data_IF_880750774569
#
_entry.id   IF_880750774569
#
_cell.length_a   1.000
_cell.length_b   1.000
_cell.length_c   1.000
_cell.angle_alpha   90.00
_cell.angle_beta   90.00
_cell.angle_gamma   90.00
#
_symmetry.space_group_name_H-M   'P 1'
#
loop_
_entity.id
_entity.type
_entity.pdbx_description
1 polymer ?
#
# COMPACT_ATOMS: atom_id res chain seq x y z
N UNK A 1 -54.27 -14.38 15.36
CA UNK A 1 -54.41 -15.19 14.04
C UNK A 1 -52.89 -14.46 13.44
N UNK A 2 -53.40 -13.19 12.58
CA UNK A 2 -52.70 -12.17 11.81
C UNK A 2 -51.58 -11.44 12.44
N UNK A 3 -50.89 -11.53 14.17
CA UNK A 3 -50.04 -11.16 14.45
C UNK A 3 -49.28 -11.71 14.55
N UNK A 4 -49.26 -13.18 14.57
CA UNK A 4 -48.41 -14.32 14.67
C UNK A 4 -47.87 -14.34 13.07
N UNK A 5 -48.62 -14.55 12.31
CA UNK A 5 -48.30 -14.66 10.87
C UNK A 5 -47.32 -13.39 10.74
N UNK A 6 -47.52 -12.01 11.36
CA UNK A 6 -46.59 -10.67 11.36
C UNK A 6 -44.83 -11.19 11.37
N UNK A 7 -45.35 -11.83 12.77
CA UNK A 7 -44.03 -12.22 13.61
C UNK A 7 -43.52 -13.14 12.59
N UNK A 8 -43.77 -14.28 11.82
CA UNK A 8 -43.01 -15.16 11.09
C UNK A 8 -42.39 -15.04 10.27
N UNK A 9 -43.93 -13.39 9.37
CA UNK A 9 -42.85 -12.55 8.10
C UNK A 9 -41.49 -11.59 8.52
N UNK A 10 -41.75 -11.57 9.83
CA UNK A 10 -40.40 -10.57 9.68
C UNK A 10 -39.19 -11.60 10.50
N UNK A 11 -39.40 -12.94 11.40
CA UNK A 11 -38.82 -13.88 10.93
C UNK A 11 -37.88 -14.67 9.66
N UNK A 12 -38.70 -14.49 8.63
CA UNK A 12 -38.37 -14.91 7.84
C UNK A 12 -37.01 -14.01 6.93
N UNK A 13 -37.64 -12.80 7.07
CA UNK A 13 -36.75 -11.62 6.29
C UNK A 13 -35.67 -11.85 6.96
N UNK A 14 -35.14 -11.93 7.80
CA UNK A 14 -33.89 -11.80 9.01
C UNK A 14 -33.22 -12.93 8.76
N UNK A 15 -33.53 -13.85 7.82
CA UNK A 15 -32.83 -15.18 7.96
C UNK A 15 -32.01 -15.33 6.20
N UNK A 16 -32.65 -14.11 5.61
CA UNK A 16 -31.62 -13.87 4.28
C UNK A 16 -30.04 -13.58 4.74
N UNK A 17 -29.26 -14.72 3.91
CA UNK A 17 -27.77 -14.52 4.39
C UNK A 17 -27.66 -13.08 3.61
N UNK A 18 -26.49 -12.37 4.54
CA UNK A 18 -26.41 -11.12 3.91
C UNK A 18 -25.30 -11.72 2.92
N UNK A 19 -25.45 -11.48 1.36
CA UNK A 19 -24.91 -11.63 0.50
C UNK A 19 -22.52 -11.14 0.67
N UNK A 20 -22.28 -12.37 0.92
CA UNK A 20 -20.80 -12.12 1.05
C UNK A 20 -20.46 -10.72 -0.17
N UNK A 21 -19.71 -9.43 0.20
CA UNK A 21 -19.51 -8.54 -0.40
C UNK A 21 -18.98 -9.11 -2.04
N UNK A 22 -19.04 -9.20 -3.04
CA UNK A 22 -18.59 -9.42 -4.14
C UNK A 22 -17.43 -8.26 -4.47
N UNK A 23 -16.68 -8.75 -4.32
CA UNK A 23 -15.34 -7.53 -5.46
C UNK A 23 -15.05 -7.86 -6.52
N UNK A 24 -14.82 -6.97 -7.37
CA UNK A 24 -14.70 -6.97 -8.84
C UNK A 24 -13.45 -7.35 -8.78
N UNK A 25 -13.18 -7.98 -10.15
CA UNK A 25 -12.10 -8.59 -10.32
C UNK A 25 -10.91 -7.70 -10.81
N UNK A 26 -10.81 -6.35 -10.73
CA UNK A 26 -10.21 -5.13 -10.83
C UNK A 26 -9.45 -4.52 -9.52
N UNK A 27 -10.23 -4.87 -8.53
CA UNK A 27 -9.99 -4.81 -7.08
C UNK A 27 -9.18 -5.84 -6.64
N UNK A 28 -9.47 -6.70 -6.89
CA UNK A 28 -8.32 -7.82 -6.42
C UNK A 28 -6.90 -8.21 -6.98
N UNK A 29 -6.85 -7.46 -8.01
CA UNK A 29 -5.86 -7.38 -9.03
C UNK A 29 -5.71 -6.77 -10.53
N UNK A 30 -4.29 -7.24 -10.99
CA UNK A 30 -4.20 -6.03 -12.38
C UNK A 30 -3.82 -6.50 -13.42
N UNK A 31 -3.49 -6.10 -14.71
CA UNK A 31 -2.95 -6.69 -15.72
C UNK A 31 -1.43 -6.41 -15.62
N UNK A 32 -0.46 -7.51 -15.80
CA UNK A 32 0.97 -7.37 -15.67
C UNK A 32 1.47 -6.55 -16.91
N UNK A 33 0.56 -5.80 -18.06
CA UNK A 33 0.87 -5.03 -18.90
C UNK A 33 0.83 -3.63 -18.50
N UNK A 34 -0.25 -3.17 -17.98
CA UNK A 34 -0.90 -2.09 -16.99
C UNK A 34 0.26 -1.52 -15.58
N UNK A 35 1.24 -1.12 -16.04
CA UNK A 35 1.65 -0.66 -14.72
C UNK A 35 2.93 0.80 -14.97
N UNK A 36 2.94 1.31 -14.10
CA UNK A 36 3.73 2.30 -14.30
C UNK A 36 5.39 2.35 -14.31
N UNK A 37 6.26 3.16 -14.83
CA UNK A 37 7.73 3.23 -14.77
C UNK A 37 8.00 4.04 -13.89
N UNK A 38 9.17 3.81 -13.63
CA UNK A 38 10.19 4.94 -13.01
C UNK A 38 11.25 5.63 -13.45
N UNK A 39 11.11 6.61 -13.58
CA UNK A 39 12.15 7.44 -14.35
C UNK A 39 12.72 8.15 -13.59
N UNK A 40 13.84 8.53 -13.94
CA UNK A 40 15.32 9.28 -13.18
C UNK A 40 16.14 10.10 -14.08
N UNK A 41 16.41 11.30 -13.70
CA UNK A 41 17.28 11.82 -14.24
C UNK A 41 18.24 12.75 -13.24
N UNK A 42 19.61 13.08 -13.72
CA UNK A 42 19.94 14.29 -13.15
C UNK A 42 20.47 15.29 -13.92
N UNK A 43 20.23 16.47 -13.04
CA UNK A 43 19.82 17.79 -13.65
C UNK A 43 20.26 18.86 -13.12
N UNK A 44 20.04 20.13 -13.20
CA UNK A 44 20.53 21.38 -12.38
C UNK A 44 19.22 22.53 -12.01
N UNK A 45 19.47 22.58 -11.18
CA UNK A 45 18.46 23.95 -10.57
C UNK A 45 18.78 24.96 -10.36
N UNK A 46 18.32 26.05 -11.41
CA UNK A 46 19.14 27.57 -11.35
C UNK A 46 18.14 28.54 -10.66
N UNK A 47 18.72 29.52 -10.05
CA UNK A 47 17.64 31.05 -9.81
C UNK A 47 17.62 30.82 -8.36
N UNK A 48 18.90 30.37 -7.29
CA UNK A 48 18.60 29.50 -5.89
C UNK A 48 19.30 30.86 -5.73
N UNK A 49 18.30 31.82 -4.56
CA UNK A 49 19.12 32.82 -3.68
C UNK A 49 20.35 32.58 -2.52
N UNK A 50 21.45 32.17 -3.09
CA UNK A 50 22.37 31.88 -2.59
C UNK A 50 22.75 30.97 -1.71
N UNK A 51 21.00 30.07 -1.70
CA UNK A 51 21.21 28.57 -1.03
C UNK A 51 21.21 27.39 -2.00
N UNK A 52 22.04 27.68 -3.27
CA UNK A 52 22.88 26.09 -3.73
C UNK A 52 23.64 25.79 -3.43
N UNK A 53 24.38 24.99 -4.36
CA UNK A 53 25.78 24.26 -3.98
C UNK A 53 27.18 25.58 -3.96
N UNK A 54 27.29 24.90 -2.66
CA UNK A 54 28.77 25.80 -2.54
C UNK A 54 30.19 25.11 -3.04
N UNK A 55 30.88 25.08 -4.23
CA UNK A 55 31.98 24.65 -4.94
C UNK A 55 31.46 23.40 -4.81
N UNK A 56 31.09 22.65 -5.48
CA UNK A 56 30.24 21.22 -5.60
C UNK A 56 30.67 20.81 -6.78
N UNK A 57 32.14 20.01 -7.19
CA UNK A 57 32.42 19.23 -8.05
C UNK A 57 31.25 18.65 -9.34
N UNK A 58 30.27 17.82 -8.61
CA UNK A 58 29.21 17.53 -9.46
C UNK A 58 28.48 18.96 -10.16
N UNK A 59 27.66 19.61 -9.66
CA UNK A 59 27.22 20.99 -9.73
C UNK A 59 28.37 21.71 -10.83
N UNK A 60 29.66 22.09 -10.70
CA UNK A 60 30.19 22.64 -11.83
C UNK A 60 30.10 21.73 -13.03
N UNK A 61 30.27 20.14 -13.08
CA UNK A 61 30.42 19.54 -14.10
C UNK A 61 28.93 18.99 -15.03
N UNK A 62 27.54 19.77 -14.16
CA UNK A 62 26.48 19.49 -14.51
C UNK A 62 26.25 20.70 -15.48
N UNK A 63 26.63 21.95 -14.84
CA UNK A 63 26.64 23.01 -15.12
C UNK A 63 27.56 22.95 -16.80
N UNK A 64 28.79 22.83 -16.59
CA UNK A 64 29.78 22.49 -17.85
C UNK A 64 29.05 21.70 -19.49
N UNK A 65 28.18 20.55 -19.06
CA UNK A 65 27.08 20.07 -19.53
C UNK A 65 26.30 20.41 -20.27
N UNK A 66 25.71 21.36 -19.24
CA UNK A 66 24.42 22.33 -19.42
C UNK A 66 24.92 23.23 -20.76
N UNK A 67 25.83 23.93 -20.39
CA UNK A 67 26.16 25.13 -20.98
C UNK A 67 27.02 24.61 -22.15
N UNK A 68 27.48 23.20 -22.46
CA UNK A 68 28.36 22.97 -23.58
C UNK A 68 26.73 22.55 -24.79
N UNK A 69 25.69 22.27 -24.14
CA UNK A 69 24.51 22.14 -25.14
C UNK A 69 23.68 23.31 -25.58
N UNK A 70 23.77 24.14 -24.75
CA UNK A 70 23.81 25.64 -25.28
C UNK A 70 24.73 26.53 -25.53
N UNK A 71 25.71 25.76 -26.25
CA UNK A 71 27.02 26.47 -27.07
C UNK A 71 27.64 27.60 -26.09
N UNK A 72 27.45 27.56 -24.90
CA UNK A 72 28.93 28.01 -24.00
C UNK A 72 29.82 27.16 -23.62
N UNK A 73 31.53 27.36 -23.48
CA UNK A 73 32.33 26.87 -22.96
C UNK A 73 32.73 27.63 -21.80
N UNK A 74 32.94 26.81 -21.12
CA UNK A 74 33.21 27.73 -19.65
C UNK A 74 35.07 27.38 -19.96
N UNK A 75 35.94 28.10 -19.41
CA UNK A 75 37.28 28.09 -19.77
C UNK A 75 37.59 26.78 -18.92
N UNK A 76 38.37 25.92 -19.38
CA UNK A 76 39.16 25.10 -18.02
C UNK A 76 40.04 25.91 -17.25
N UNK A 77 40.24 25.64 -16.04
CA UNK A 77 40.42 25.73 -14.51
C UNK A 77 38.94 26.68 -13.93
N UNK A 78 38.22 27.13 -14.76
CA UNK A 78 37.15 28.24 -14.23
C UNK A 78 36.65 27.24 -13.04
N UNK A 79 36.24 27.81 -11.95
CA UNK A 79 35.51 26.84 -11.19
C UNK A 79 34.24 28.16 -10.31
N UNK A 80 33.03 27.91 -11.08
CA UNK A 80 32.15 29.01 -10.86
C UNK A 80 31.71 28.61 -9.49
N UNK A 81 31.70 29.57 -8.70
CA UNK A 81 31.04 29.75 -7.19
C UNK A 81 29.64 29.95 -7.40
N UNK A 82 29.30 28.43 -7.47
CA UNK A 82 27.64 28.55 -8.12
C UNK A 82 26.26 28.63 -7.05
N UNK A 83 26.81 29.48 -5.79
CA UNK A 83 25.74 29.88 -4.84
C UNK A 83 24.01 29.53 -5.33
N UNK A 84 24.19 29.94 -6.43
CA UNK A 84 22.57 30.10 -7.37
C UNK A 84 22.14 29.04 -8.09
N UNK A 85 22.92 27.80 -8.15
CA UNK A 85 22.29 26.35 -8.77
C UNK A 85 22.90 25.64 -7.38
N UNK A 86 22.24 24.09 -7.90
CA UNK A 86 22.16 23.25 -7.47
C UNK A 86 22.30 21.68 -8.04
N UNK A 87 22.92 21.20 -8.02
CA UNK A 87 22.70 19.66 -8.62
C UNK A 87 21.84 18.68 -7.88
N UNK A 88 21.06 18.30 -8.82
CA UNK A 88 19.17 17.82 -8.68
C UNK A 88 19.39 16.30 -9.09
N UNK A 89 18.97 15.39 -8.68
CA UNK A 89 17.88 14.35 -8.79
C UNK A 89 16.64 14.55 -8.83
N UNK A 90 16.27 14.03 -10.57
CA UNK A 90 14.99 14.30 -10.24
C UNK A 90 14.44 12.87 -10.42
N UNK A 91 12.91 12.74 -9.97
CA UNK A 91 12.35 11.31 -10.57
C UNK A 91 11.07 11.45 -10.73
N UNK A 92 10.55 10.73 -11.42
CA UNK A 92 9.02 10.51 -12.01
C UNK A 92 8.64 9.53 -12.55
N UNK A 93 6.98 9.24 -12.27
CA UNK A 93 6.30 8.12 -12.54
C UNK A 93 5.71 8.64 -13.92
N UNK A 94 6.16 6.95 -15.01
CA UNK A 94 5.66 7.57 -15.96
C UNK A 94 4.02 6.28 -16.10
N UNK A 95 3.29 6.77 -16.54
CA UNK A 95 1.55 5.61 -16.04
C UNK A 95 1.92 4.94 -17.01
N UNK A 96 1.34 3.79 -16.83
CA UNK A 96 0.66 3.15 -18.03
C UNK A 96 0.36 3.62 -18.93
N UNK A 97 0.62 3.05 -20.53
CA UNK A 97 -0.34 3.90 -22.15
C UNK A 97 0.12 5.02 -22.20
N UNK A 98 1.38 5.90 -21.15
CA UNK A 98 1.47 7.15 -21.79
C UNK A 98 1.90 7.54 -22.87
N UNK A 99 1.23 8.55 -23.45
CA UNK A 99 1.86 8.92 -25.23
C UNK A 99 2.57 10.15 -25.15
N UNK A 100 3.51 10.41 -26.08
CA UNK A 100 4.02 11.47 -26.36
C UNK A 100 3.29 12.68 -26.30
N UNK A 101 3.67 13.86 -25.39
CA UNK A 101 3.11 14.83 -25.59
C UNK A 101 2.01 15.03 -24.17
N UNK A 102 2.36 14.29 -23.58
CA UNK A 102 1.67 13.96 -22.33
C UNK A 102 2.85 14.82 -21.40
N UNK A 103 1.89 15.38 -20.14
CA UNK A 103 2.55 15.70 -19.13
C UNK A 103 2.59 15.03 -17.76
N UNK A 104 3.72 14.84 -17.28
CA UNK A 104 3.78 14.36 -15.92
C UNK A 104 4.41 15.08 -14.56
N UNK A 105 4.16 14.82 -13.52
CA UNK A 105 4.73 15.54 -12.35
C UNK A 105 6.26 14.80 -11.85
N UNK A 106 7.15 15.98 -11.98
CA UNK A 106 8.42 15.43 -11.57
C UNK A 106 8.87 16.06 -9.84
N UNK A 107 9.64 14.80 -8.83
CA UNK A 107 9.89 15.25 -8.00
C UNK A 107 11.57 15.85 -8.21
N UNK A 108 11.96 16.56 -7.64
CA UNK A 108 13.57 17.31 -7.54
C UNK A 108 13.78 16.91 -6.35
N UNK A 109 14.91 16.67 -6.07
CA UNK A 109 15.65 16.31 -4.66
C UNK A 109 17.01 17.49 -5.10
N UNK A 110 17.89 17.57 -4.05
CA UNK A 110 19.16 18.22 -3.82
C UNK A 110 20.35 17.07 -3.90
N UNK A 111 21.30 16.73 -4.72
CA UNK A 111 22.35 15.88 -4.47
C UNK A 111 23.72 16.25 -3.86
N UNK A 112 23.94 17.35 -3.42
CA UNK A 112 24.53 18.51 -3.21
C UNK A 112 24.32 18.69 -1.70
N UNK A 113 25.39 19.92 -1.71
CA UNK A 113 25.40 20.86 -0.09
C UNK A 113 24.38 21.86 -0.64
N UNK A 114 23.19 21.94 -1.22
CA UNK A 114 22.29 23.43 -1.55
C UNK A 114 21.23 22.78 -0.24
N UNK A 115 21.11 24.23 0.60
CA UNK A 115 20.21 24.45 1.52
C UNK A 115 18.80 24.66 1.38
N UNK A 116 18.33 25.09 0.46
CA UNK A 116 16.66 25.20 -0.56
C UNK A 116 16.75 24.87 -1.54
N UNK A 117 15.56 24.75 -2.58
CA UNK A 117 15.86 24.66 -3.96
C UNK A 117 14.69 25.83 -4.23
N UNK A 118 13.97 26.60 -3.04
CA UNK A 118 13.06 27.51 -2.97
C UNK A 118 13.25 28.88 -4.59
N UNK A 119 12.54 29.23 -5.00
CA UNK A 119 12.35 30.08 -5.77
C UNK A 119 13.49 29.36 -7.03
N UNK A 120 13.82 28.58 -7.53
CA UNK A 120 14.42 27.82 -8.14
C UNK A 120 13.82 27.27 -9.80
N UNK A 121 14.45 27.21 -10.68
CA UNK A 121 13.73 26.30 -11.78
C UNK A 121 15.03 25.12 -12.47
N UNK A 122 13.86 24.39 -12.68
CA UNK A 122 14.74 23.10 -13.31
C UNK A 122 15.13 23.31 -14.55
N UNK A 123 16.32 23.40 -15.42
CA UNK A 123 16.52 23.10 -16.18
C UNK A 123 16.27 22.30 -17.39
N UNK A 124 15.95 21.79 -18.11
CA UNK A 124 15.71 21.06 -19.46
C UNK A 124 16.14 19.90 -19.19
N UNK A 125 15.99 18.98 -18.67
CA UNK A 125 16.97 17.61 -17.99
C UNK A 125 16.05 16.21 -18.57
N UNK A 126 16.69 15.19 -19.53
CA UNK A 126 16.19 14.53 -19.81
C UNK A 126 15.80 13.32 -18.69
N UNK A 127 14.98 12.35 -18.32
CA UNK A 127 14.07 11.63 -17.69
C UNK A 127 14.51 10.23 -18.03
N UNK A 128 15.27 9.29 -17.59
CA UNK A 128 15.43 7.85 -18.43
C UNK A 128 14.88 6.80 -17.89
N UNK A 129 14.71 5.47 -18.07
CA UNK A 129 14.38 4.71 -18.10
C UNK A 129 14.78 3.40 -17.27
N UNK A 130 14.78 2.99 -16.79
CA UNK A 130 15.74 1.54 -16.62
C UNK A 130 16.86 0.72 -17.56
N UNK A 131 16.30 0.85 -18.80
CA UNK A 131 16.85 0.42 -19.67
C UNK A 131 18.09 1.47 -20.58
N UNK A 132 18.12 2.85 -19.82
CA UNK A 132 18.85 3.84 -20.39
C UNK A 132 18.60 4.55 -21.44
N UNK A 133 17.02 4.53 -22.14
CA UNK A 133 16.56 4.78 -22.73
C UNK A 133 15.91 6.48 -22.64
N UNK A 134 15.76 7.28 -23.05
CA UNK A 134 14.95 8.68 -22.85
C UNK A 134 13.60 8.89 -22.91
N UNK A 135 12.68 8.86 -21.53
CA UNK A 135 11.09 8.77 -22.03
C UNK A 135 10.78 10.15 -22.09
N UNK A 136 11.00 10.91 -21.27
CA UNK A 136 10.70 12.42 -21.09
C UNK A 136 11.62 13.52 -20.91
N UNK A 137 11.23 14.60 -20.96
CA UNK A 137 11.75 15.72 -20.66
C UNK A 137 11.38 16.82 -19.51
N UNK A 138 12.20 16.83 -18.85
CA UNK A 138 11.68 17.82 -17.67
C UNK A 138 12.46 18.98 -17.08
N UNK A 139 11.34 20.19 -17.05
CA UNK A 139 11.47 21.36 -17.05
C UNK A 139 10.95 22.15 -16.15
N UNK A 140 11.04 23.29 -15.38
CA UNK A 140 10.04 24.28 -14.80
C UNK A 140 10.76 24.80 -13.34
N UNK A 141 9.61 25.79 -13.22
CA UNK A 141 9.71 26.32 -12.08
C UNK A 141 9.26 25.37 -10.72
N UNK A 142 10.35 25.32 -9.32
CA UNK A 142 10.03 24.20 -8.44
C UNK A 142 8.88 24.93 -7.44
N UNK A 143 8.06 24.18 -6.74
CA UNK A 143 7.06 24.11 -5.68
C UNK A 143 7.92 23.82 -4.06
N UNK A 144 8.33 24.34 -3.31
CA UNK A 144 8.95 23.83 -2.19
C UNK A 144 7.93 24.34 -1.30
N UNK A 145 7.53 22.87 -0.51
CA UNK A 145 7.07 22.92 1.03
C UNK A 145 7.61 23.59 2.09
N UNK A 146 8.97 23.49 2.37
CA UNK A 146 9.71 24.05 3.35
C UNK A 146 10.02 25.16 3.73
N UNK A 147 10.66 25.44 4.42
CA UNK A 147 11.20 27.37 4.93
C UNK A 147 12.36 26.46 5.80
N UNK A 148 13.73 26.70 5.41
CA UNK A 148 14.61 26.54 5.86
C UNK A 148 15.04 28.21 6.50
N UNK A 149 15.53 28.80 7.54
CA UNK A 149 15.82 29.85 7.78
C UNK A 149 16.90 29.48 9.20
N UNK A 150 18.28 29.76 8.74
CA UNK A 150 19.81 30.23 9.27
C UNK A 150 20.08 31.78 9.72
N UNK A 151 19.66 31.84 11.07
CA UNK A 151 20.60 33.63 12.16
C UNK A 151 22.38 32.77 11.62
N UNK A 152 22.60 34.28 11.80
CA UNK A 152 23.90 34.51 11.95
C UNK A 152 24.52 34.07 13.11
N UNK A 153 23.60 33.83 14.13
CA UNK A 153 24.05 33.64 15.70
C UNK A 153 24.08 32.01 15.50
N UNK A 154 23.74 30.92 14.97
CA UNK A 154 23.70 29.87 14.51
C UNK A 154 22.54 29.57 14.62
N UNK A 155 21.24 30.09 15.25
CA UNK A 155 20.22 29.56 15.20
C UNK A 155 19.33 29.16 13.90
N UNK A 156 18.75 27.76 13.43
CA UNK A 156 18.24 27.37 12.98
C UNK A 156 16.95 26.57 13.48
N UNK A 157 16.16 27.42 12.12
CA UNK A 157 14.28 26.84 11.81
C UNK A 157 14.30 26.07 10.83
N UNK A 158 14.08 24.88 10.76
CA UNK A 158 13.62 23.82 9.31
C UNK A 158 12.26 23.52 9.90
N UNK A 159 11.09 23.95 9.05
CA UNK A 159 9.43 23.48 8.95
C UNK A 159 9.74 22.95 7.10
N UNK A 160 9.62 21.41 7.49
CA UNK A 160 9.68 20.91 6.47
C UNK A 160 10.87 20.39 5.45
N UNK A 161 10.82 20.11 4.31
CA UNK A 161 12.43 19.66 3.88
C UNK A 161 11.82 20.68 2.59
N UNK A 162 13.00 21.55 2.94
CA UNK A 162 13.53 22.86 1.70
C UNK A 162 14.22 22.25 0.23
N UNK A 163 14.88 21.29 0.64
CA UNK A 163 15.82 20.67 -0.38
C UNK A 163 15.04 19.61 -1.33
N UNK A 164 13.43 19.68 -1.09
CA UNK A 164 13.30 18.41 -2.17
C UNK A 164 11.71 19.35 -2.42
N UNK A 165 11.72 19.66 -3.94
CA UNK A 165 10.48 20.45 -4.62
C UNK A 165 10.00 19.56 -5.49
N UNK A 166 8.68 19.98 -5.67
CA UNK A 166 7.79 19.30 -7.51
C UNK A 166 7.66 20.21 -8.26
N UNK A 167 7.53 19.68 -9.42
CA UNK A 167 7.25 20.47 -10.55
C UNK A 167 5.80 19.91 -11.06
N UNK A 168 4.63 20.46 -10.86
CA UNK A 168 3.40 19.93 -11.66
C UNK A 168 3.87 19.62 -12.72
N UNK A 169 3.20 19.04 -13.51
CA UNK A 169 2.91 18.86 -15.09
C UNK A 169 4.69 19.03 -15.52
N UNK A 170 5.70 18.69 -14.91
CA UNK A 170 7.33 19.63 -15.16
C UNK A 170 8.23 18.34 -16.14
N UNK A 171 7.54 17.26 -16.53
CA UNK A 171 8.09 16.50 -17.58
C UNK A 171 7.35 15.64 -18.80
N UNK A 172 7.57 16.34 -19.88
CA UNK A 172 6.68 15.70 -21.39
C UNK A 172 7.28 14.69 -21.63
N UNK A 173 6.05 13.43 -21.83
CA UNK A 173 6.67 12.84 -22.17
C UNK A 173 6.85 12.37 -24.15
N UNK A 174 8.22 12.27 -24.47
CA UNK A 174 8.52 12.12 -25.43
C UNK A 174 8.27 10.65 -26.16
N UNK A 175 7.99 9.70 -25.64
CA UNK A 175 8.50 8.06 -25.70
C UNK A 175 7.69 7.38 -24.84
N UNK A 176 6.46 6.58 -25.77
CA UNK A 176 5.81 5.41 -24.78
C UNK A 176 6.48 4.40 -24.50
N UNK A 177 6.43 4.08 -23.40
CA UNK A 177 7.24 2.26 -23.35
C UNK A 177 6.10 1.92 -24.25
N UNK A 178 7.11 0.59 -24.72
CA UNK A 178 6.68 -0.28 -26.06
C UNK A 178 5.99 -1.60 -25.02
N UNK A 179 4.59 -1.80 -25.10
CA UNK A 179 4.01 -2.94 -24.54
C UNK A 179 3.74 -3.79 -25.38
N UNK A 180 3.55 -5.07 -24.98
CA UNK A 180 3.25 -6.30 -25.81
C UNK A 180 1.44 -6.07 -25.71
N UNK A 181 1.08 -5.32 -24.73
CA UNK A 181 -0.42 -5.40 -25.37
C UNK A 181 -0.80 -5.63 -26.57
N UNK A 182 -0.97 -4.75 -27.56
CA UNK A 182 -1.51 -4.78 -28.72
C UNK A 182 -0.91 -6.36 -29.50
N UNK A 183 0.06 -6.76 -29.16
CA UNK A 183 0.73 -8.05 -29.97
C UNK A 183 0.60 -9.43 -29.41
N UNK A 184 0.22 -9.62 -28.11
CA UNK A 184 0.36 -10.97 -27.54
C UNK A 184 -0.58 -11.67 -27.29
N UNK A 185 -0.60 -12.46 -28.02
CA UNK A 185 -1.60 -13.91 -27.71
C UNK A 185 -2.03 -14.00 -26.18
N UNK A 186 -1.21 -13.60 -25.57
CA UNK A 186 -1.55 -14.26 -24.28
C UNK A 186 -1.20 -13.06 -23.36
N UNK A 187 -2.23 -12.23 -22.26
CA UNK A 187 -2.34 -11.47 -21.63
C UNK A 187 -2.06 -11.89 -19.97
N UNK A 188 -1.50 -11.43 -19.27
CA UNK A 188 -1.36 -11.80 -17.92
C UNK A 188 -2.55 -11.07 -16.88
N UNK A 189 -2.98 -11.87 -16.21
CA UNK A 189 -3.37 -10.86 -14.91
C UNK A 189 -3.22 -11.60 -13.56
N UNK A 190 -2.98 -10.73 -13.13
CA UNK A 190 -2.22 -11.08 -11.62
C UNK A 190 -3.18 -10.42 -10.04
N UNK A 191 -2.97 -11.25 -9.50
CA UNK A 191 -3.69 -11.00 -8.09
C UNK A 191 -3.08 -9.79 -7.36
N UNK A 192 -3.45 -9.55 -6.55
CA UNK A 192 -2.29 -9.13 -5.55
C UNK A 192 -2.44 -9.44 -4.59
N UNK A 193 -2.86 -10.57 -4.07
CA UNK A 193 -2.11 -11.24 -2.83
C UNK A 193 -2.32 -12.84 -3.46
N UNK A 194 -1.38 -13.63 -2.97
CA UNK A 194 -1.51 -15.40 -3.67
C UNK A 194 -2.42 -15.84 -3.23
N UNK A 195 -3.68 -16.13 -3.48
CA UNK A 195 -4.47 -16.87 -3.40
C UNK A 195 -5.28 -18.18 -4.55
N UNK A 196 -5.03 -19.16 -3.87
CA UNK A 196 -5.55 -20.35 -5.00
C UNK A 196 -7.36 -20.65 -5.39
N UNK A 197 -7.60 -20.44 -4.21
CA UNK A 197 -9.30 -20.29 -4.34
C UNK A 197 -9.72 -19.21 -5.07
N UNK A 198 -9.00 -17.88 -4.50
CA UNK A 198 -9.84 -16.91 -5.39
C UNK A 198 -9.36 -16.83 -6.77
N UNK A 199 -8.14 -17.19 -7.25
CA UNK A 199 -7.68 -17.18 -8.73
C UNK A 199 -8.55 -18.15 -9.36
N UNK A 200 -8.93 -19.41 -8.31
CA UNK A 200 -9.46 -20.30 -9.74
C UNK A 200 -11.36 -19.61 -9.61
N UNK A 201 -11.71 -18.96 -8.56
CA UNK A 201 -13.13 -17.90 -8.99
C UNK A 201 -13.01 -16.87 -9.93
N UNK A 202 -11.95 -16.22 -10.39
CA UNK A 202 -11.66 -15.29 -10.92
C UNK A 202 -11.87 -16.25 -12.20
N UNK A 203 -10.72 -17.17 -12.56
CA UNK A 203 -10.61 -18.06 -13.77
C UNK A 203 -12.35 -18.09 -14.04
N UNK A 204 -12.96 -18.58 -13.10
CA UNK A 204 -14.34 -19.12 -13.38
C UNK A 204 -15.73 -18.09 -13.74
N UNK A 205 -15.39 -17.29 -13.42
CA UNK A 205 -15.85 -15.99 -13.48
C UNK A 205 -16.01 -15.18 -15.13
N UNK A 206 -14.74 -15.66 -15.40
CA UNK A 206 -13.80 -15.08 -16.36
C UNK A 206 -14.87 -15.65 -17.77
N UNK A 207 -14.40 -17.11 -17.34
CA UNK A 207 -14.72 -18.32 -18.48
C UNK A 207 -16.08 -18.42 -18.38
N UNK A 208 -16.89 -18.15 -17.88
CA UNK A 208 -18.77 -18.10 -17.14
C UNK A 208 -18.88 -16.99 -18.10
N UNK A 209 -18.09 -15.54 -18.83
CA UNK A 209 -18.23 -14.68 -20.03
C UNK A 209 -17.76 -14.87 -21.03
N UNK A 210 -16.82 -15.45 -20.78
CA UNK A 210 -16.18 -15.82 -22.18
C UNK A 210 -15.39 -17.19 -22.03
N UNK A 211 -16.07 -18.13 -22.72
CA UNK A 211 -15.26 -19.63 -22.69
C UNK A 211 -13.88 -20.30 -23.12
N UNK A 212 -13.58 -20.54 -21.97
CA UNK A 212 -11.71 -20.93 -22.32
C UNK A 212 -10.74 -20.16 -22.14
N UNK A 213 -11.30 -18.65 -22.45
CA UNK A 213 -10.12 -17.69 -22.14
C UNK A 213 -9.30 -17.71 -21.20
N UNK A 214 -9.76 -17.65 -19.80
CA UNK A 214 -9.04 -17.41 -18.97
C UNK A 214 -8.36 -19.21 -18.45
N UNK A 215 -7.26 -19.45 -18.24
CA UNK A 215 -6.18 -20.44 -17.36
C UNK A 215 -5.38 -20.05 -16.08
N UNK A 216 -5.37 -20.46 -15.09
CA UNK A 216 -4.35 -20.84 -13.62
C UNK A 216 -3.24 -21.15 -14.21
N UNK A 217 -2.11 -20.08 -14.01
CA UNK A 217 -0.30 -20.53 -14.50
C UNK A 217 0.13 -20.90 -12.86
N UNK A 218 -0.07 -19.81 -12.13
CA UNK A 218 -0.23 -20.31 -10.66
C UNK A 218 -1.18 -19.42 -9.70
N UNK A 219 -0.74 -19.61 -7.98
CA UNK A 219 -1.78 -19.08 -7.09
C UNK A 219 -1.27 -17.07 -7.14
N UNK A 220 -1.30 -16.41 -8.51
CA UNK A 220 -1.62 -15.41 -8.34
C UNK A 220 -1.54 -14.87 -9.93
N UNK A 221 -0.62 -15.47 -10.56
CA UNK A 221 -1.08 -15.36 -12.44
C UNK A 221 -2.16 -16.22 -12.79
N UNK A 222 -3.32 -15.35 -14.21
CA UNK A 222 -4.14 -15.70 -14.68
C UNK A 222 -3.65 -15.74 -16.49
N UNK A 223 -3.18 -16.46 -17.04
CA UNK A 223 -3.16 -16.41 -18.28
C UNK A 223 -4.70 -15.46 -19.22
N UNK A 224 -4.80 -14.98 -19.80
CA UNK A 224 -6.08 -14.79 -21.13
C UNK A 224 -5.85 -14.49 -22.36
N UNK A 225 -6.03 -15.27 -22.68
CA UNK A 225 -6.12 -15.70 -24.43
C UNK A 225 -7.19 -15.04 -24.93
N UNK A 226 -6.38 -13.24 -25.46
CA UNK A 226 -7.40 -12.51 -25.88
C UNK A 226 -7.12 -12.40 -27.87
N UNK A 227 -8.16 -11.96 -28.46
CA UNK A 227 -8.02 -12.19 -29.81
C UNK A 227 -7.24 -10.79 -29.65
N UNK A 228 -6.36 -10.75 -31.27
CA UNK A 228 -5.66 -10.01 -31.29
C UNK A 228 -6.57 -8.37 -31.32
N UNK A 229 -5.87 -7.06 -31.66
CA UNK A 229 -6.23 -6.04 -31.82
C UNK A 229 -6.57 -5.03 -30.51
N UNK A 230 -6.40 -3.72 -30.12
CA UNK A 230 -6.08 -3.14 -29.20
C UNK A 230 -7.59 -2.63 -28.94
N UNK A 231 -8.26 -2.60 -29.57
CA UNK A 231 -9.63 -2.01 -29.56
C UNK A 231 -10.31 -2.82 -29.15
N UNK A 232 -10.90 -4.36 -29.32
CA UNK A 232 -11.54 -5.17 -29.04
C UNK A 232 -10.83 -5.66 -27.49
N UNK A 233 -9.52 -5.67 -27.44
CA UNK A 233 -8.97 -6.28 -26.21
C UNK A 233 -9.29 -5.02 -24.88
N UNK A 234 -9.53 -3.73 -25.17
CA UNK A 234 -9.56 -2.77 -24.25
C UNK A 234 -11.20 -2.72 -23.74
N UNK A 235 -12.10 -3.56 -24.63
CA UNK A 235 -13.25 -3.52 -24.24
C UNK A 235 -13.06 -4.72 -23.70
N UNK A 236 -12.67 -6.10 -23.53
CA UNK A 236 -12.70 -6.99 -23.28
C UNK A 236 -12.15 -6.98 -21.69
N UNK A 237 -11.12 -6.21 -21.80
CA UNK A 237 -10.74 -6.00 -20.51
C UNK A 237 -11.12 -5.09 -19.33
N UNK A 238 -12.11 -4.22 -19.98
CA UNK A 238 -12.94 -3.46 -18.86
C UNK A 238 -14.12 -4.13 -18.47
N UNK A 239 -14.35 -5.57 -19.76
CA UNK A 239 -15.71 -6.01 -19.45
C UNK A 239 -15.47 -7.22 -18.31
N UNK A 240 -14.09 -7.85 -18.12
CA UNK A 240 -13.36 -8.76 -17.21
C UNK A 240 -13.76 -7.75 -16.18
N UNK A 241 -12.55 -6.43 -16.02
CA UNK A 241 -12.53 -5.80 -14.53
C UNK A 241 -13.45 -5.69 -13.74
N UNK A 242 -14.68 -5.26 -14.74
CA UNK A 242 -16.07 -5.21 -13.52
C UNK A 242 -16.80 -6.61 -13.30
N UNK A 243 -16.42 -7.62 -13.41
CA UNK A 243 -16.93 -8.69 -13.02
C UNK A 243 -17.04 -9.14 -11.69
N UNK A 244 -18.02 -9.59 -10.94
CA UNK A 244 -18.08 -9.72 -9.61
C UNK A 244 -17.75 -11.15 -9.55
N UNK A 245 -16.73 -10.82 -8.19
CA UNK A 245 -16.11 -12.65 -7.53
C UNK A 245 -16.22 -12.42 -6.62
N UNK A 246 -16.57 -13.67 -5.48
CA UNK A 246 -16.48 -13.92 -4.02
C UNK A 246 -14.82 -14.30 -4.09
N UNK A 247 -14.44 -13.29 -3.31
CA UNK A 247 -12.92 -13.91 -2.95
C UNK A 247 -13.02 -15.06 -1.69
N UNK A 248 -12.05 -15.75 -1.87
CA UNK A 248 -11.58 -16.18 -0.49
C UNK A 248 -11.54 -15.67 0.62
N UNK A 249 -11.88 -15.82 1.95
CA UNK A 249 -11.81 -15.51 2.84
C UNK A 249 -10.19 -15.05 2.91
N UNK A 250 -9.79 -14.13 3.62
CA UNK A 250 -8.58 -13.58 3.94
C UNK A 250 -7.84 -14.28 4.93
N UNK A 251 -6.32 -14.44 4.75
CA UNK A 251 -6.08 -14.87 5.64
C UNK A 251 -5.80 -14.05 7.01
N UNK A 252 -5.90 -14.96 8.50
CA UNK A 252 -5.54 -14.11 9.19
C UNK A 252 -4.30 -13.27 9.39
N UNK A 253 -4.43 -12.32 10.05
CA UNK A 253 -3.99 -11.10 9.76
C UNK A 253 -3.78 -10.12 11.14
N UNK A 254 -2.60 -10.06 11.96
CA UNK A 254 -2.75 -8.79 12.91
C UNK A 254 -1.04 -8.48 12.67
N UNK A 255 -1.65 -7.01 12.32
CA UNK A 255 -0.35 -5.89 11.70
C UNK A 255 -0.23 -4.77 13.38
N UNK A 256 1.12 -4.83 13.93
CA UNK A 256 1.35 -4.26 15.07
C UNK A 256 1.98 -3.05 14.64
N UNK A 257 2.44 -1.59 14.77
CA UNK A 257 3.29 -0.50 15.11
C UNK A 257 3.58 -0.83 16.37
N UNK A 258 5.16 -0.95 16.33
CA UNK A 258 5.87 -0.77 17.42
C UNK A 258 6.01 0.48 18.11
N UNK A 259 5.93 1.08 17.49
CA UNK A 259 6.71 2.98 18.23
C UNK A 259 4.74 3.16 18.19
N UNK A 260 3.92 3.45 17.56
CA UNK A 260 2.47 3.76 18.18
C UNK A 260 1.59 3.17 18.92
N UNK A 261 2.00 1.67 19.43
CA UNK A 261 1.09 0.68 19.46
C UNK A 261 0.13 0.52 18.75
N UNK A 262 -0.44 1.12 17.75
CA UNK A 262 -1.57 1.20 16.95
C UNK A 262 -1.33 -0.91 16.65
N UNK A 263 -2.63 -1.45 16.85
CA UNK A 263 -2.87 -2.50 16.62
C UNK A 263 -3.83 -2.77 15.37
N UNK A 264 -3.60 -4.13 14.27
CA UNK A 264 -4.84 -3.65 12.94
C UNK A 264 -5.31 -5.29 13.43
N UNK A 265 -6.29 -5.52 13.85
CA UNK A 265 -6.86 -7.07 13.41
C UNK A 265 -7.96 -7.76 12.63
N UNK A 266 -7.76 -8.52 11.48
CA UNK A 266 -8.17 -9.05 10.75
C UNK A 266 -9.80 -10.15 11.32
N UNK A 267 -11.14 -9.53 10.52
CA UNK A 267 -11.88 -10.70 11.26
C UNK A 267 -12.06 -12.24 11.24
N UNK A 268 -11.04 -12.54 10.57
CA UNK A 268 -10.59 -14.10 10.31
C UNK A 268 -9.56 -14.75 11.36
N UNK A 269 -9.18 -13.51 12.65
CA UNK A 269 -8.55 -13.96 13.85
C UNK A 269 -8.78 -14.62 14.30
N UNK A 270 -8.33 -16.06 15.14
CA UNK A 270 -9.21 -16.66 15.91
C UNK A 270 -8.00 -17.28 17.42
N UNK A 271 -8.38 -17.27 18.53
CA UNK A 271 -7.88 -17.35 19.37
C UNK A 271 -7.89 -19.14 20.25
N UNK A 272 -7.01 -19.47 19.63
CA UNK A 272 -7.61 -21.13 21.49
C UNK A 272 -7.21 -20.85 22.32
N UNK A 273 -7.48 -21.64 23.12
CA UNK A 273 -7.43 -21.20 24.51
C UNK A 273 -5.84 -21.94 25.03
N UNK A 274 -5.17 -20.60 26.20
CA UNK A 274 -4.12 -20.15 26.32
C UNK A 274 -3.97 -19.28 27.93
N UNK A 275 -2.93 -19.71 28.52
CA UNK A 275 -1.99 -18.88 29.57
C UNK A 275 -0.51 -18.65 29.53
N UNK A 276 -0.74 -16.96 29.26
CA UNK A 276 0.30 -16.54 28.99
C UNK A 276 0.46 -15.64 30.29
N UNK A 277 2.44 -15.23 30.90
CA UNK A 277 2.29 -14.44 31.51
C UNK A 277 3.85 -13.61 31.13
N UNK A 278 3.16 -12.02 30.94
CA UNK A 278 4.89 -11.34 30.56
C UNK A 278 4.83 -10.25 31.72
N UNK A 279 6.04 -10.14 32.67
CA UNK A 279 6.02 -8.90 34.23
C UNK A 279 5.40 -9.80 34.88
N UNK A 280 4.11 -8.46 34.95
CA UNK A 280 3.48 -8.63 36.30
C UNK A 280 1.66 -8.77 35.22
N UNK A 281 1.64 -8.97 34.28
CA UNK A 281 0.27 -9.25 33.37
C UNK A 281 0.56 -10.97 33.18
N UNK A 282 -0.64 -11.24 33.58
CA UNK A 282 -0.87 -13.05 33.01
C UNK A 282 -2.64 -12.91 32.59
N UNK A 283 -2.68 -12.97 31.49
CA UNK A 283 -3.60 -13.18 30.28
C UNK A 283 -3.81 -15.13 30.36
N UNK A 284 -5.46 -15.37 31.05
CA UNK A 284 -5.94 -16.63 30.26
C UNK A 284 -6.72 -17.08 29.91
N UNK A 285 -6.92 -17.27 28.63
CA UNK A 285 -8.13 -17.74 28.10
C UNK A 285 -8.84 -19.04 27.95
N UNK A 286 -9.88 -19.31 28.28
CA UNK A 286 -10.45 -20.56 28.60
C UNK A 286 -11.43 -20.25 27.84
N UNK A 287 -12.30 -21.72 27.40
CA UNK A 287 -13.21 -22.21 26.04
C UNK A 287 -14.27 -22.90 27.17
N UNK A 288 -15.37 -22.42 27.54
CA UNK A 288 -16.69 -23.31 28.10
C UNK A 288 -17.67 -22.89 27.08
N UNK A 289 -18.00 -23.82 25.88
CA UNK A 289 -18.71 -24.72 25.48
C UNK A 289 -19.87 -24.89 26.25
N UNK A 290 -21.17 -23.48 25.87
CA UNK A 290 -22.61 -23.89 26.14
C UNK A 290 -23.08 -24.75 25.40
N UNK A 291 -23.60 -25.71 25.68
CA UNK A 291 -24.39 -26.75 24.80
C UNK A 291 -26.21 -26.20 25.23
N UNK A 292 -26.67 -25.85 24.50
CA UNK A 292 -28.40 -25.06 24.30
C UNK A 292 -28.96 -26.24 24.03
N UNK A 293 -29.45 -27.03 25.05
CA UNK A 293 -30.37 -28.33 24.12
C UNK A 293 -32.09 -27.39 24.38
N UNK A 294 -32.85 -27.54 23.33
CA UNK A 294 -34.00 -27.48 22.85
C UNK A 294 -35.17 -27.87 24.09
N UNK A 295 -36.05 -27.28 24.11
CA UNK A 295 -37.25 -27.81 25.49
C UNK A 295 -37.81 -28.95 24.80
N UNK A 296 -37.97 -29.91 26.23
CA UNK A 296 -38.75 -31.09 25.68
C UNK A 296 -39.88 -30.76 24.76
N UNK A 297 -39.79 -31.98 23.86
CA UNK A 297 -41.19 -31.67 22.91
C UNK A 297 -40.70 -30.56 21.95
N UNK A 298 -39.49 -29.64 21.78
CA UNK A 298 -39.53 -29.14 20.67
C UNK A 298 -38.94 -29.52 19.09
N UNK A 299 -39.04 -29.46 18.03
CA UNK A 299 -38.28 -29.76 16.87
C UNK A 299 -37.00 -29.10 16.72
N UNK A 300 -36.39 -28.62 17.88
CA UNK A 300 -35.37 -28.07 17.39
C UNK A 300 -34.27 -28.92 17.51
N UNK A 301 -33.04 -28.44 17.07
CA UNK A 301 -31.61 -29.29 16.81
C UNK A 301 -31.21 -28.69 17.93
N UNK A 302 -29.83 -29.91 18.27
CA UNK A 302 -28.87 -29.27 19.61
C UNK A 302 -27.82 -28.28 19.08
N UNK A 303 -27.38 -27.27 19.47
CA UNK A 303 -26.61 -26.11 19.06
C UNK A 303 -25.33 -26.15 20.26
N UNK A 304 -24.32 -26.40 19.81
CA UNK A 304 -23.08 -25.94 20.93
C UNK A 304 -22.76 -24.26 20.07
N UNK A 305 -22.64 -24.06 21.67
CA UNK A 305 -22.22 -22.20 21.27
C UNK A 305 -20.85 -22.20 22.08
N UNK A 306 -20.01 -21.74 21.02
CA UNK A 306 -18.74 -21.79 21.70
C UNK A 306 -18.73 -20.43 22.22
N UNK A 307 -18.25 -20.74 23.76
CA UNK A 307 -18.12 -19.44 24.47
C UNK A 307 -16.19 -19.60 25.59
N UNK A 308 -15.70 -18.38 25.00
CA UNK A 308 -14.50 -18.29 25.63
C UNK A 308 -14.74 -17.44 26.51
N UNK A 309 -13.79 -17.55 27.92
CA UNK A 309 -13.66 -16.56 28.62
C UNK A 309 -12.34 -16.20 29.33
N UNK A 310 -11.68 -14.92 28.50
CA UNK A 310 -10.89 -13.87 29.27
C UNK A 310 -10.55 -13.77 30.72
N UNK A 311 -9.54 -13.89 31.51
CA UNK A 311 -9.24 -13.58 32.70
C UNK A 311 -7.56 -12.81 32.26
N UNK A 312 -7.83 -11.59 32.35
CA UNK A 312 -6.38 -10.83 32.51
C UNK A 312 -6.00 -10.45 33.95
N UNK A 313 -4.64 -10.39 34.56
CA UNK A 313 -4.50 -9.95 36.07
C UNK A 313 -3.31 -9.51 36.01
N UNK A 314 -3.54 -8.43 37.10
CA UNK A 314 -1.98 -7.59 37.30
C UNK A 314 -1.99 -7.83 38.72
N UNK A 315 -0.35 -7.92 39.17
CA UNK A 315 0.06 -8.33 40.52
C UNK A 315 -1.10 -7.79 41.91
N UNK A 316 -1.38 -6.52 41.80
CA UNK A 316 -1.91 -5.86 42.52
C UNK A 316 -3.32 -5.28 42.18
N UNK A 317 -4.01 -5.13 41.27
CA UNK A 317 -4.84 -4.70 40.72
C UNK A 317 -6.33 -5.43 39.69
N UNK A 318 -7.06 -5.23 39.60
CA UNK A 318 -8.64 -5.68 39.26
C UNK A 318 -8.91 -6.61 37.82
N UNK A 319 -9.35 -7.59 38.06
CA UNK A 319 -9.74 -8.89 36.97
C UNK A 319 -10.67 -8.21 36.00
N UNK A 320 -10.07 -7.63 34.57
CA UNK A 320 -11.22 -7.47 33.83
C UNK A 320 -11.51 -8.77 33.31
N UNK A 321 -13.28 -9.34 33.35
CA UNK A 321 -13.74 -10.46 32.62
C UNK A 321 -14.53 -9.72 31.65
N UNK A 322 -13.91 -10.27 30.62
CA UNK A 322 -14.44 -10.32 29.18
C UNK A 322 -15.44 -11.62 28.66
N UNK A 323 -16.30 -11.21 28.22
CA UNK A 323 -17.83 -12.45 28.06
C UNK A 323 -17.06 -13.64 26.72
N UNK A 324 -18.27 -14.36 26.94
CA UNK A 324 -18.20 -15.59 25.64
C UNK A 324 -17.71 -15.06 24.71
N UNK A 325 -17.26 -15.81 23.65
CA UNK A 325 -16.50 -15.74 22.51
C UNK A 325 -14.94 -14.67 22.09
N UNK A 326 -14.26 -14.56 23.03
CA UNK A 326 -13.27 -13.38 23.09
C UNK A 326 -12.73 -13.31 21.83
N UNK A 327 -12.87 -11.93 21.00
CA UNK A 327 -12.14 -11.83 19.71
C UNK A 327 -10.69 -11.19 20.71
N UNK A 328 -9.44 -11.33 19.26
CA UNK A 328 -8.35 -10.81 19.72
C UNK A 328 -8.27 -9.26 20.11
N UNK A 329 -9.66 -8.51 19.74
CA UNK A 329 -9.85 -6.89 20.02
C UNK A 329 -9.95 -6.88 21.57
N UNK A 330 -10.53 -8.16 22.00
CA UNK A 330 -11.02 -7.68 23.64
C UNK A 330 -10.16 -8.34 24.24
N UNK A 331 -9.07 -8.79 23.76
CA UNK A 331 -8.18 -9.12 24.84
C UNK A 331 -6.97 -8.74 25.02
N UNK A 332 -6.63 -7.37 23.40
CA UNK A 332 -6.26 -6.24 23.14
C UNK A 332 -6.40 -4.71 24.53
N UNK A 333 -7.98 -4.96 24.15
CA UNK A 333 -8.48 -3.82 24.90
C UNK A 333 -8.38 -4.41 26.46
N UNK A 334 -8.38 -5.53 27.34
CA UNK A 334 -8.55 -6.25 28.01
C UNK A 334 -7.21 -5.50 29.26
N UNK A 335 -6.40 -5.88 27.78
CA UNK A 335 -4.51 -5.64 28.49
C UNK A 335 -4.38 -3.68 28.51
N UNK A 336 -4.26 -3.31 27.63
CA UNK A 336 -4.63 -1.87 27.25
C UNK A 336 -5.11 -1.08 28.59
N UNK A 337 -6.27 -1.59 28.90
CA UNK A 337 -6.89 -1.12 30.49
C UNK A 337 -6.18 -1.61 31.75
N UNK A 338 -5.43 -2.45 31.46
CA UNK A 338 -4.73 -2.84 32.26
C UNK A 338 -3.00 -2.03 32.22
N UNK A 339 -3.16 -0.96 31.52
CA UNK A 339 -1.83 -0.52 31.20
C UNK A 339 -0.56 -0.75 30.36
N UNK A 340 -0.76 -2.25 29.95
CA UNK A 340 0.01 -2.82 28.99
C UNK A 340 0.80 -1.43 27.64
N UNK A 341 2.26 -1.69 27.57
CA UNK A 341 2.45 -0.88 26.79
C UNK A 341 2.72 -1.61 25.74
N UNK A 342 2.99 -0.26 24.54
CA UNK A 342 3.23 -1.52 23.04
C UNK A 342 3.83 -2.88 23.03
N UNK A 343 5.51 -2.44 23.79
CA UNK A 343 6.34 -3.41 23.94
C UNK A 343 5.93 -4.93 24.28
N UNK A 344 5.41 -4.63 25.56
CA UNK A 344 4.53 -6.08 26.11
C UNK A 344 3.75 -6.60 25.50
N UNK A 345 2.24 -5.82 24.54
CA UNK A 345 1.70 -6.35 23.76
C UNK A 345 2.45 -7.32 22.49
N UNK A 346 3.15 -6.91 21.88
CA UNK A 346 4.06 -7.37 21.02
C UNK A 346 4.40 -8.86 21.55
N UNK A 347 4.67 -8.93 23.08
CA UNK A 347 5.54 -9.40 23.70
C UNK A 347 4.49 -10.46 24.02
N UNK A 348 3.30 -11.10 24.46
CA UNK A 348 2.45 -11.05 24.69
C UNK A 348 1.45 -11.97 23.29
N UNK A 349 1.41 -11.52 22.41
CA UNK A 349 0.48 -11.61 20.86
C UNK A 349 1.86 -12.81 19.90
N UNK A 350 3.57 -12.27 20.04
CA UNK A 350 4.36 -13.17 19.89
C UNK A 350 4.47 -14.92 20.97
N UNK A 351 4.36 -14.28 21.93
CA UNK A 351 4.32 -15.67 22.91
C UNK A 351 3.11 -16.28 22.65
N UNK A 352 1.39 -16.06 22.54
CA UNK A 352 0.64 -16.56 21.96
C UNK A 352 0.72 -17.52 20.69
N UNK A 353 1.44 -16.51 19.38
CA UNK A 353 2.05 -17.00 17.98
C UNK A 353 2.45 -17.90 18.47
N UNK A 354 3.61 -18.59 19.38
CA UNK A 354 4.71 -19.54 19.37
C UNK A 354 3.87 -20.78 19.94
N UNK A 355 2.86 -20.27 20.66
CA UNK A 355 2.32 -20.98 21.68
C UNK A 355 1.18 -21.99 20.58
N UNK A 356 1.23 -21.58 19.43
CA UNK A 356 -0.17 -22.03 18.44
C UNK A 356 -1.08 -21.82 18.73
N UNK A 357 -1.60 -20.95 19.54
CA UNK A 357 -3.14 -20.32 20.22
C UNK A 357 -3.49 -19.30 19.71
N UNK A 358 -2.84 -18.67 18.87
CA UNK A 358 -3.06 -16.96 18.05
C UNK A 358 -2.92 -17.87 16.34
N UNK A 359 -3.72 -17.78 15.86
CA UNK A 359 -4.09 -18.65 14.32
C UNK A 359 -4.11 -17.74 13.05
N UNK A 360 -2.98 -16.62 13.46
CA UNK A 360 -2.93 -15.63 12.58
C UNK A 360 -1.09 -14.87 12.14
N UNK A 361 -1.28 -14.62 10.75
CA UNK A 361 0.45 -13.69 10.54
C UNK A 361 0.44 -12.73 11.32
N UNK A 362 1.31 -12.44 11.75
CA UNK A 362 1.87 -11.04 13.00
C UNK A 362 3.05 -10.75 12.34
N UNK A 363 2.52 -9.35 11.74
CA UNK A 363 3.29 -8.37 10.95
C UNK A 363 3.65 -7.31 12.30
N UNK A 364 5.06 -7.04 12.27
CA UNK A 364 5.65 -5.84 13.24
C UNK A 364 6.13 -4.91 12.24
N UNK A 365 5.57 -3.56 12.54
CA UNK A 365 6.11 -2.36 11.64
C UNK A 365 6.46 -1.54 12.21
#
# INVERSE_FOLDING_TARGET
>A
MIRRLALLFVALLASLPVPAAAERVRDLGQFQSVRSNQLTGYGVVVGLDGSGDDNFAYATQAMRGVSGRLGLQLPPGVNPALKNAAAVIITAELPAFAKPGQRIDVTVSTMGKAKSLRGGALVMTPLYGADGQIYAMAQGNLAVGGLGVSGKDGSKLTVNVPTVGRIADGATVEQAVASNFDFSEVLRWNLYQADFLTISRVRDAINAAYPGMAQVEDGVTLALMLPPGANTRAEIMAQIEMLDVDPAERAAKVVINSRTGTIVISSAVRLAPAAISHGSLVVRIDENPTVVQPEPFSRGRTAVEQNSTITARQQDNVVSRVGPGASLAEVVDALNALGATPADLVAILEGLKQAGSLTAELVII
#
